data_IF_542326694820
#
_entry.id   IF_542326694820
#
_cell.length_a   1.000
_cell.length_b   1.000
_cell.length_c   1.000
_cell.angle_alpha   90.00
_cell.angle_beta   90.00
_cell.angle_gamma   90.00
#
_symmetry.space_group_name_H-M   'P 1'
#
loop_
_entity.id
_entity.type
_entity.pdbx_description
1 polymer ?
#
# COMPACT_ATOMS: atom_id res chain seq x y z
N UNK A 1 -13.45 6.93 6.47
CA UNK A 1 -12.25 7.88 5.92
C UNK A 1 -11.83 6.47 5.78
N UNK A 2 -10.57 6.55 4.65
CA UNK A 2 -10.07 5.29 3.77
C UNK A 2 -8.86 5.43 4.65
N UNK A 3 -8.40 3.78 4.62
CA UNK A 3 -6.88 3.72 5.69
C UNK A 3 -5.71 3.52 4.82
N UNK A 4 -4.58 4.54 4.71
CA UNK A 4 -3.34 3.80 3.99
C UNK A 4 -3.42 2.25 4.00
N UNK A 5 -2.71 1.41 3.31
CA UNK A 5 -2.08 -0.11 3.17
C UNK A 5 -0.56 0.32 4.08
N UNK A 6 -0.09 1.47 3.97
CA UNK A 6 2.02 1.81 4.39
C UNK A 6 1.13 2.40 5.87
N UNK A 7 2.39 1.44 6.38
CA UNK A 7 2.46 2.25 7.84
C UNK A 7 3.67 1.33 8.50
N UNK A 8 3.85 2.03 9.71
CA UNK A 8 4.65 1.16 10.78
C UNK A 8 4.16 1.69 12.14
N UNK A 9 4.22 0.27 12.86
CA UNK A 9 3.75 0.60 14.55
C UNK A 9 5.14 -0.07 15.35
N UNK A 10 5.41 0.29 16.64
CA UNK A 10 5.91 -0.41 17.68
C UNK A 10 5.67 -0.22 18.66
N UNK A 11 5.61 -1.88 19.39
CA UNK A 11 5.30 -1.96 20.94
C UNK A 11 5.58 -2.02 21.51
N UNK A 12 6.36 -1.96 23.06
CA UNK A 12 7.18 -2.13 24.23
C UNK A 12 6.61 -2.87 25.10
N UNK A 13 6.66 -3.96 25.70
CA UNK A 13 6.33 -4.56 27.14
C UNK A 13 7.51 -4.71 27.86
N UNK A 14 8.03 -3.95 28.95
CA UNK A 14 8.97 -4.18 29.66
C UNK A 14 8.37 -5.27 31.03
N UNK A 15 9.43 -6.15 31.13
CA UNK A 15 9.13 -7.18 32.30
C UNK A 15 9.99 -6.94 33.37
N UNK A 16 10.41 -7.30 34.36
CA UNK A 16 11.60 -7.78 34.97
C UNK A 16 12.94 -7.83 34.55
N UNK A 17 13.10 -9.03 34.18
CA UNK A 17 13.90 -9.41 33.22
C UNK A 17 14.53 -9.29 32.15
N UNK A 18 13.65 -8.98 31.40
CA UNK A 18 13.44 -8.45 29.82
C UNK A 18 12.36 -7.76 29.43
N UNK A 19 12.38 -7.64 28.23
CA UNK A 19 11.91 -6.82 27.43
C UNK A 19 11.55 -7.05 25.82
N UNK A 20 10.35 -7.48 25.66
CA UNK A 20 9.91 -7.51 24.52
C UNK A 20 9.04 -6.32 23.64
N UNK A 21 10.40 -6.32 22.51
CA UNK A 21 9.82 -5.21 21.06
C UNK A 21 9.16 -6.12 20.41
N UNK A 22 8.11 -5.29 19.85
CA UNK A 22 7.27 -5.66 18.36
C UNK A 22 7.50 -5.04 17.69
N UNK A 23 8.07 -4.95 16.40
CA UNK A 23 8.07 -4.18 14.97
C UNK A 23 6.62 -4.72 14.21
N UNK A 24 6.04 -4.08 13.55
CA UNK A 24 5.00 -3.81 12.68
C UNK A 24 5.38 -3.29 11.25
N UNK A 25 5.24 -3.84 10.29
CA UNK A 25 5.34 -2.71 8.84
C UNK A 25 4.89 -3.79 7.88
N UNK A 26 4.01 -2.40 7.30
CA UNK A 26 2.78 -2.90 6.31
C UNK A 26 3.33 -2.25 4.85
N UNK A 27 2.59 -3.05 3.79
CA UNK A 27 2.88 -2.72 3.22
C UNK A 27 1.77 -3.04 1.76
N UNK A 28 1.52 -2.66 0.87
CA UNK A 28 0.76 -2.46 -0.10
C UNK A 28 0.93 -4.40 -0.62
N UNK A 29 -0.09 -5.03 -0.25
CA UNK A 29 -0.53 -6.08 -0.63
C UNK A 29 -1.95 -6.30 -1.03
N UNK A 30 -1.87 -7.37 -2.17
CA UNK A 30 -3.60 -7.45 -2.71
C UNK A 30 -4.70 -8.40 -1.78
N UNK A 31 -4.30 -9.21 -0.70
CA UNK A 31 -4.28 -10.07 0.50
C UNK A 31 -3.84 -9.81 1.50
N UNK A 32 -4.64 -9.98 2.68
CA UNK A 32 -3.58 -10.31 4.09
C UNK A 32 -2.69 -11.31 3.78
N UNK A 33 -1.19 -11.01 4.24
CA UNK A 33 -0.39 -11.84 3.99
C UNK A 33 0.23 -11.21 5.45
N UNK A 34 0.51 -12.23 6.13
CA UNK A 34 1.32 -11.87 7.50
C UNK A 34 2.88 -12.86 7.91
N UNK A 35 3.74 -12.30 7.72
CA UNK A 35 4.98 -12.35 8.07
C UNK A 35 5.34 -12.38 9.52
N UNK A 36 6.08 -13.41 10.11
CA UNK A 36 6.17 -13.30 11.16
C UNK A 36 7.35 -13.49 11.67
N UNK A 37 8.45 -12.69 12.03
CA UNK A 37 9.91 -13.08 12.36
C UNK A 37 9.65 -13.48 13.71
N UNK A 38 10.61 -14.50 14.24
CA UNK A 38 10.53 -14.64 15.63
C UNK A 38 11.72 -15.46 16.27
N UNK A 39 12.64 -15.10 17.37
CA UNK A 39 13.55 -15.59 17.62
C UNK A 39 13.05 -17.29 17.90
N UNK A 40 14.34 -18.08 18.05
CA UNK A 40 13.59 -19.79 18.83
C UNK A 40 13.06 -19.67 19.67
N UNK A 41 13.52 -19.49 20.51
CA UNK A 41 12.22 -19.17 21.67
C UNK A 41 10.89 -19.17 21.70
N UNK A 42 10.98 -18.38 21.13
CA UNK A 42 9.30 -17.30 20.81
C UNK A 42 8.56 -18.19 19.52
N UNK A 43 9.13 -19.18 19.06
CA UNK A 43 8.91 -20.11 18.03
C UNK A 43 7.17 -20.69 18.14
N UNK A 44 6.62 -21.34 19.06
CA UNK A 44 5.58 -21.54 20.00
C UNK A 44 4.16 -20.61 19.66
N UNK A 45 5.31 -19.08 19.79
CA UNK A 45 3.52 -17.93 20.13
C UNK A 45 3.26 -17.21 18.34
N UNK A 46 3.94 -18.06 17.67
CA UNK A 46 4.01 -17.79 16.05
C UNK A 46 2.30 -17.68 15.85
N UNK A 47 1.29 -19.02 16.01
CA UNK A 47 0.14 -18.82 15.50
C UNK A 47 -0.74 -17.57 16.57
N UNK A 48 -0.01 -17.91 17.56
CA UNK A 48 -1.04 -16.44 18.71
C UNK A 48 -1.09 -15.13 18.19
N UNK A 49 0.00 -14.60 17.57
CA UNK A 49 0.63 -13.54 16.87
C UNK A 49 -0.25 -13.62 15.68
N UNK A 50 -0.32 -14.11 14.76
CA UNK A 50 -0.58 -14.29 13.48
C UNK A 50 -2.59 -14.10 13.87
N UNK A 51 -2.86 -15.09 14.96
CA UNK A 51 -4.83 -15.20 15.00
C UNK A 51 -5.15 -14.01 15.14
N UNK A 52 -3.96 -12.74 16.70
CA UNK A 52 -4.32 -11.99 16.94
C UNK A 52 -4.33 -10.72 15.95
N UNK A 53 -3.38 -10.79 15.07
CA UNK A 53 -2.81 -9.47 14.21
C UNK A 53 -4.33 -9.60 13.06
N UNK A 54 -4.77 -11.25 12.45
CA UNK A 54 -5.88 -11.25 11.79
C UNK A 54 -7.01 -10.66 12.14
N UNK A 55 -7.52 -10.47 13.56
CA UNK A 55 -8.34 -9.71 13.66
C UNK A 55 -8.75 -8.48 13.63
N UNK A 56 -7.25 -7.93 13.73
CA UNK A 56 -7.36 -6.52 13.41
C UNK A 56 -7.13 -5.70 12.22
N UNK A 57 -6.32 -6.52 11.32
CA UNK A 57 -5.90 -6.18 9.43
C UNK A 57 -7.01 -6.79 9.16
N UNK A 58 -7.70 -6.50 8.17
CA UNK A 58 -8.39 -6.57 6.47
C UNK A 58 -7.27 -6.84 5.55
N UNK A 59 -6.56 -6.35 5.18
CA UNK A 59 -5.49 -5.93 4.10
C UNK A 59 -4.20 -5.67 3.82
N UNK A 60 -3.14 -6.46 3.11
CA UNK A 60 -1.52 -5.81 2.98
C UNK A 60 -0.72 -6.72 3.60
N UNK A 61 0.68 -6.52 3.16
CA UNK A 61 1.15 -7.81 3.53
C UNK A 61 2.17 -7.02 5.32
N UNK A 62 1.94 -7.82 6.25
CA UNK A 62 2.31 -6.96 7.26
C UNK A 62 3.67 -8.13 7.76
N UNK A 63 4.78 -7.73 7.78
CA UNK A 63 5.87 -7.84 8.53
C UNK A 63 5.77 -7.66 10.03
N UNK A 64 5.79 -8.84 11.10
CA UNK A 64 5.77 -8.64 12.20
C UNK A 64 7.25 -9.27 12.77
N UNK A 65 7.96 -8.08 13.73
CA UNK A 65 9.23 -8.52 14.04
C UNK A 65 9.27 -8.29 15.62
N UNK A 66 9.68 -9.70 16.54
CA UNK A 66 9.65 -10.05 17.90
C UNK A 66 11.48 -9.48 17.85
N UNK A 67 11.44 -8.56 19.13
CA UNK A 67 13.25 -8.43 19.65
C UNK A 67 13.28 -8.62 20.87
N UNK A 68 14.21 -9.00 21.34
CA UNK A 68 13.88 -9.51 22.86
C UNK A 68 14.98 -9.26 23.75
N UNK A 69 15.37 -7.31 24.41
CA UNK A 69 16.07 -7.27 25.43
C UNK A 69 16.37 -7.54 26.56
N UNK A 70 17.45 -8.01 26.80
CA UNK A 70 17.37 -7.38 28.55
C UNK A 70 16.95 -6.88 29.19
N UNK A 71 16.40 -7.03 30.09
CA UNK A 71 15.34 -5.90 31.37
C UNK A 71 17.03 -5.59 32.36
N UNK A 72 16.33 -4.66 32.61
CA UNK A 72 17.86 -3.48 33.11
C UNK A 72 17.89 -4.40 34.54
N UNK A 73 17.19 -5.35 35.20
CA UNK A 73 17.73 -6.70 36.31
C UNK A 73 18.07 -7.47 36.08
N UNK A 74 18.18 -7.64 34.33
CA UNK A 74 18.54 -9.43 34.25
C UNK A 74 19.69 -9.76 35.24
N UNK A 75 19.20 -10.50 36.39
CA UNK A 75 19.97 -11.42 36.58
C UNK A 75 20.52 -12.62 36.15
N UNK A 76 22.02 -12.35 35.52
CA UNK A 76 22.47 -14.08 34.74
C UNK A 76 22.72 -15.04 35.91
N UNK A 77 21.84 -15.74 35.49
CA UNK A 77 22.19 -17.34 36.63
C UNK A 77 23.42 -17.95 35.55
N UNK A 78 24.74 -17.74 36.16
CA UNK A 78 25.40 -19.01 34.89
C UNK A 78 25.55 -19.98 36.03
N UNK A 79 25.03 -21.12 35.59
CA UNK A 79 24.83 -22.55 35.62
C UNK A 79 26.02 -23.46 34.87
N UNK A 80 26.46 -24.46 36.05
CA UNK A 80 28.12 -25.09 36.10
C UNK A 80 27.52 -26.26 35.23
N UNK A 81 27.91 -26.62 34.46
CA UNK A 81 27.70 -28.37 34.06
C UNK A 81 28.70 -28.38 35.10
N UNK A 82 29.10 -29.36 36.11
CA UNK A 82 29.83 -30.03 36.67
C UNK A 82 30.25 -31.47 36.53
N UNK A 83 29.45 -32.39 35.61
CA UNK A 83 30.13 -33.47 35.25
C UNK A 83 30.84 -32.93 33.88
N UNK A 84 30.26 -31.93 32.97
CA UNK A 84 31.13 -31.70 31.75
C UNK A 84 32.62 -31.36 32.26
N UNK A 85 32.44 -30.45 33.26
CA UNK A 85 33.37 -29.93 33.72
C UNK A 85 34.96 -30.77 34.45
N UNK A 86 33.80 -31.85 35.11
CA UNK A 86 35.09 -33.00 35.72
C UNK A 86 35.66 -33.74 34.39
N UNK A 87 34.86 -34.20 33.83
CA UNK A 87 35.49 -34.57 32.59
C UNK A 87 36.74 -34.14 31.45
N UNK A 88 36.40 -32.51 31.66
CA UNK A 88 37.54 -31.96 30.83
C UNK A 88 39.04 -32.17 31.96
N UNK A 89 38.76 -32.21 33.60
CA UNK A 89 39.47 -31.90 34.27
C UNK A 89 40.25 -33.35 34.20
N UNK A 90 39.92 -34.31 34.12
CA UNK A 90 40.25 -35.73 34.03
C UNK A 90 40.91 -35.96 32.89
N UNK A 91 40.85 -35.15 31.64
CA UNK A 91 41.53 -35.72 30.97
C UNK A 91 42.33 -34.89 30.66
N UNK A 92 42.40 -33.57 31.22
CA UNK A 92 43.70 -32.56 31.68
C UNK A 92 44.82 -33.16 32.40
N UNK A 93 44.17 -33.67 33.11
CA UNK A 93 44.99 -34.53 34.36
C UNK A 93 45.89 -36.02 33.53
N UNK A 94 45.11 -36.54 33.03
CA UNK A 94 45.91 -37.34 31.65
C UNK A 94 46.56 -37.01 31.07
N UNK A 95 46.79 -36.03 30.98
CA UNK A 95 47.46 -35.25 29.62
C UNK A 95 48.63 -35.03 30.34
N UNK A 96 48.70 -34.43 31.60
CA UNK A 96 49.58 -33.92 32.05
C UNK A 96 50.36 -34.79 32.19
N UNK A 97 50.08 -36.40 32.97
CA UNK A 97 50.67 -37.18 33.24
C UNK A 97 51.17 -38.26 32.15
N UNK A 98 50.85 -38.20 30.91
CA UNK A 98 51.67 -38.08 29.53
C UNK A 98 52.71 -37.71 28.88
N UNK A 99 52.49 -36.32 29.28
CA UNK A 99 53.58 -35.89 28.69
C UNK A 99 54.62 -34.47 29.60
N UNK A 100 54.74 -34.93 31.12
CA UNK A 100 55.27 -34.25 32.03
C UNK A 100 54.94 -33.15 32.47
N UNK A 101 54.41 -32.31 31.61
CA UNK A 101 54.38 -30.48 31.06
C UNK A 101 52.83 -30.55 32.08
N UNK A 102 53.32 -29.45 32.95
CA UNK A 102 52.38 -28.87 33.48
C UNK A 102 51.20 -27.81 32.71
N UNK A 103 49.41 -28.27 32.74
CA UNK A 103 49.30 -27.40 31.82
C UNK A 103 48.57 -26.07 33.24
N UNK A 104 49.03 -24.96 33.35
CA UNK A 104 48.70 -24.11 33.89
C UNK A 104 47.65 -23.42 33.48
N UNK A 105 46.45 -23.07 34.43
CA UNK A 105 45.17 -22.61 33.95
C UNK A 105 44.31 -23.48 33.46
N UNK A 106 44.53 -24.18 33.64
CA UNK A 106 43.27 -25.63 33.69
C UNK A 106 41.50 -25.02 33.71
N UNK A 107 41.22 -24.54 34.61
CA UNK A 107 39.94 -23.69 35.44
C UNK A 107 39.67 -22.45 34.48
N UNK A 108 40.71 -21.93 34.05
CA UNK A 108 40.24 -20.72 32.91
C UNK A 108 40.04 -21.44 31.60
N UNK A 109 40.63 -22.34 31.06
CA UNK A 109 40.05 -23.13 30.00
C UNK A 109 38.71 -23.66 29.89
N UNK A 110 38.09 -24.49 31.28
CA UNK A 110 37.66 -25.36 31.25
C UNK A 110 36.44 -24.20 31.34
N UNK A 111 36.62 -23.43 32.00
CA UNK A 111 35.70 -22.02 31.84
C UNK A 111 34.78 -21.48 30.74
N UNK A 112 36.10 -21.36 29.71
CA UNK A 112 35.96 -21.34 28.26
C UNK A 112 35.47 -22.36 27.33
N UNK A 113 35.78 -23.51 28.01
CA UNK A 113 34.96 -24.79 26.92
C UNK A 113 33.29 -24.66 26.85
N UNK A 114 32.93 -24.64 25.66
CA UNK A 114 31.26 -24.72 25.48
C UNK A 114 30.70 -25.79 25.84
N UNK A 115 29.73 -25.47 26.49
CA UNK A 115 28.62 -26.32 27.32
C UNK A 115 29.24 -26.09 28.77
N UNK A 116 30.51 -25.75 29.07
CA UNK A 116 30.43 -25.80 30.89
C UNK A 116 30.06 -25.23 31.64
N UNK A 117 30.28 -23.56 31.63
CA UNK A 117 29.27 -22.50 31.73
C UNK A 117 28.23 -22.29 30.84
N UNK A 118 26.90 -22.33 31.12
CA UNK A 118 25.83 -21.61 30.48
C UNK A 118 25.06 -20.73 31.07
N UNK A 119 24.61 -19.43 30.32
CA UNK A 119 23.75 -18.86 31.12
C UNK A 119 22.30 -19.11 30.96
N UNK A 120 21.85 -19.59 31.87
CA UNK A 120 20.45 -20.02 32.40
C UNK A 120 19.28 -19.28 32.50
N UNK A 121 18.25 -18.37 31.17
CA UNK A 121 17.35 -17.95 31.73
C UNK A 121 16.38 -18.55 31.89
N UNK A 122 16.22 -18.75 33.56
CA UNK A 122 15.50 -19.54 34.20
C UNK A 122 13.47 -19.28 33.70
N UNK A 123 13.17 -19.04 32.48
CA UNK A 123 12.23 -18.20 32.43
C UNK A 123 11.32 -18.86 31.31
N UNK A 124 10.37 -20.18 32.24
CA UNK A 124 9.61 -20.88 31.50
C UNK A 124 8.15 -20.90 31.96
N UNK A 125 7.91 -19.69 32.40
CA UNK A 125 5.99 -19.26 32.54
C UNK A 125 5.82 -18.70 31.26
N UNK A 126 5.01 -20.10 30.38
CA UNK A 126 4.66 -19.72 28.93
C UNK A 126 3.17 -18.46 28.89
N UNK A 127 2.94 -18.52 29.74
CA UNK A 127 1.58 -17.85 30.55
C UNK A 127 2.04 -16.32 30.21
N UNK A 128 2.97 -15.79 31.45
CA UNK A 128 3.95 -14.59 31.33
C UNK A 128 4.32 -14.24 29.81
N UNK A 129 4.87 -15.00 29.27
CA UNK A 129 5.79 -14.28 28.07
C UNK A 129 4.48 -14.10 26.98
N UNK A 130 3.58 -14.81 26.95
CA UNK A 130 1.93 -14.84 26.22
C UNK A 130 1.39 -13.54 26.43
N UNK A 131 1.50 -13.03 27.72
CA UNK A 131 0.73 -11.62 28.03
C UNK A 131 1.80 -10.43 27.89
N UNK A 132 3.29 -10.62 27.69
CA UNK A 132 3.80 -9.59 27.44
C UNK A 132 3.75 -9.69 25.82
N UNK A 133 3.60 -11.01 24.98
CA UNK A 133 3.78 -10.57 23.97
C UNK A 133 2.75 -10.05 23.39
N UNK A 134 1.23 -10.19 23.69
CA UNK A 134 -0.21 -10.21 23.35
C UNK A 134 0.06 -7.82 23.72
N UNK A 135 0.69 -7.89 24.77
CA UNK A 135 0.65 -6.16 25.39
C UNK A 135 1.20 -5.77 24.13
N UNK A 136 2.94 -5.84 23.99
CA UNK A 136 3.81 -5.70 22.56
C UNK A 136 3.17 -5.35 21.50
N UNK A 137 2.40 -6.63 20.79
CA UNK A 137 1.75 -6.78 19.69
C UNK A 137 0.22 -5.31 20.07
N UNK A 138 -0.01 -5.94 20.96
CA UNK A 138 -1.37 -4.61 20.90
C UNK A 138 -0.89 -3.04 20.45
N UNK A 139 -0.05 -3.22 20.90
CA UNK A 139 0.81 -1.81 21.16
C UNK A 139 0.96 -1.08 19.84
N UNK A 140 2.34 -2.20 19.14
CA UNK A 140 2.32 -2.06 17.61
C UNK A 140 1.24 -1.95 16.70
N UNK A 141 -0.14 -3.04 16.77
CA UNK A 141 -0.84 -2.63 16.19
C UNK A 141 -1.74 -1.79 16.11
N UNK A 142 -1.98 -1.08 17.26
CA UNK A 142 -2.26 0.17 17.52
C UNK A 142 -1.88 1.34 17.01
N UNK A 143 -0.39 1.52 17.18
CA UNK A 143 0.87 2.97 16.47
C UNK A 143 0.14 1.97 15.12
N UNK A 144 0.36 1.13 14.44
CA UNK A 144 0.09 1.22 13.25
C UNK A 144 -1.03 1.50 12.64
N UNK A 145 -2.11 1.24 12.99
CA UNK A 145 -3.74 1.62 12.70
C UNK A 145 -3.66 2.88 12.92
N UNK A 146 -3.13 3.40 13.62
CA UNK A 146 -2.98 5.30 13.92
C UNK A 146 -2.44 5.64 12.65
N UNK A 147 -1.30 5.09 12.51
CA UNK A 147 -0.34 5.66 10.79
C UNK A 147 -1.11 5.64 10.13
N UNK A 148 -1.47 4.39 9.87
CA UNK A 148 -2.71 4.07 8.24
C UNK A 148 -3.56 5.10 8.41
N UNK A 149 -3.99 5.50 9.20
CA UNK A 149 -5.32 6.30 9.47
C UNK A 149 -4.86 7.33 9.24
N UNK A 150 -4.36 8.68 9.97
CA UNK A 150 -3.34 9.78 9.59
C UNK A 150 -3.41 9.67 7.65
N UNK A 151 -2.17 8.57 7.41
CA UNK A 151 -2.29 8.75 5.87
C UNK A 151 -2.92 8.56 4.89
N UNK A 152 -3.71 7.65 5.40
CA UNK A 152 -5.29 7.57 4.96
C UNK A 152 -6.38 8.33 4.22
N UNK A 153 -6.35 9.29 5.53
CA UNK A 153 -6.79 11.05 5.54
C UNK A 153 -5.83 11.75 4.65
N UNK A 154 -4.98 11.99 4.64
CA UNK A 154 -3.98 12.49 3.48
C UNK A 154 -4.38 12.15 2.45
N UNK A 155 -3.96 11.10 1.94
CA UNK A 155 -4.28 10.61 0.54
C UNK A 155 -5.88 10.70 -0.32
N UNK A 156 -6.82 10.66 0.99
CA UNK A 156 -8.12 11.06 0.54
C UNK A 156 -8.25 12.38 0.42
N UNK A 157 -7.58 13.04 0.88
CA UNK A 157 -7.93 15.03 0.77
C UNK A 157 -7.18 15.34 -0.62
N UNK A 158 -6.03 14.58 -0.95
CA UNK A 158 -5.19 14.70 -2.29
C UNK A 158 -6.15 14.38 -3.31
N UNK A 159 -6.70 13.39 -3.12
CA UNK A 159 -7.57 12.23 -4.27
C UNK A 159 -8.74 13.15 -4.23
N UNK A 160 -9.46 13.66 -3.63
CA UNK A 160 -10.38 15.10 -3.39
C UNK A 160 -9.81 15.93 -4.47
N UNK A 161 -9.02 16.86 -4.14
CA UNK A 161 -8.42 17.79 -4.98
C UNK A 161 -8.17 17.25 -6.23
N UNK A 162 -7.98 16.70 -6.85
CA UNK A 162 -7.30 15.62 -8.48
C UNK A 162 -8.62 15.42 -8.74
N UNK A 163 -10.09 14.88 -8.66
CA UNK A 163 -11.02 14.64 -8.64
C UNK A 163 -12.03 16.22 -9.29
N UNK A 164 -11.32 17.07 -8.27
CA UNK A 164 -12.24 18.78 -8.42
C UNK A 164 -11.24 19.10 -9.82
N UNK A 165 -9.67 18.68 -10.27
CA UNK A 165 -9.16 19.37 -11.11
C UNK A 165 -9.46 18.21 -12.20
N UNK A 166 -9.97 17.16 -11.98
CA UNK A 166 -11.00 16.12 -13.43
C UNK A 166 -12.34 16.99 -13.73
N UNK A 167 -12.72 17.83 -12.50
CA UNK A 167 -14.08 18.11 -12.75
C UNK A 167 -14.42 18.84 -14.04
N UNK A 168 -12.98 19.76 -13.38
CA UNK A 168 -12.86 21.68 -14.00
C UNK A 168 -12.27 20.95 -15.50
N UNK A 169 -11.55 20.22 -15.61
CA UNK A 169 -11.48 19.37 -17.22
C UNK A 169 -12.68 18.78 -18.19
N UNK A 170 -13.65 17.88 -17.00
CA UNK A 170 -14.92 18.00 -17.67
C UNK A 170 -15.59 19.14 -18.37
N UNK A 171 -15.57 20.27 -17.44
CA UNK A 171 -16.55 21.13 -17.54
C UNK A 171 -15.86 22.02 -18.71
N UNK A 172 -14.36 22.35 -18.88
CA UNK A 172 -14.21 22.64 -20.25
C UNK A 172 -14.27 21.97 -21.56
N UNK A 173 -14.52 20.03 -21.31
CA UNK A 173 -15.12 19.45 -22.50
C UNK A 173 -16.41 19.95 -22.50
N UNK A 174 -17.52 19.80 -21.93
CA UNK A 174 -19.06 20.42 -21.89
C UNK A 174 -19.44 21.39 -22.71
N UNK A 175 -18.52 22.67 -22.11
CA UNK A 175 -18.40 24.23 -22.85
C UNK A 175 -18.62 24.39 -24.00
N UNK A 176 -17.08 23.14 -24.45
CA UNK A 176 -16.29 22.93 -25.65
C UNK A 176 -17.65 22.32 -27.08
N UNK A 177 -17.93 21.53 -26.53
CA UNK A 177 -18.73 20.07 -27.57
C UNK A 177 -19.99 20.70 -28.15
N UNK A 178 -20.92 21.90 -27.62
CA UNK A 178 -21.46 22.39 -28.52
C UNK A 178 -21.49 23.55 -29.63
N UNK A 179 -20.11 23.87 -29.82
CA UNK A 179 -19.42 24.38 -30.71
C UNK A 179 -19.02 23.80 -31.88
N UNK A 180 -18.41 22.33 -31.61
CA UNK A 180 -17.75 21.55 -32.53
C UNK A 180 -18.65 21.35 -33.72
N UNK A 181 -19.87 21.27 -33.85
CA UNK A 181 -20.73 20.82 -35.20
C UNK A 181 -20.58 22.52 -36.18
N UNK A 182 -20.52 23.16 -35.32
CA UNK A 182 -20.59 24.60 -35.79
C UNK A 182 -19.21 24.89 -36.72
N UNK A 183 -18.09 24.81 -36.15
CA UNK A 183 -16.43 24.66 -36.27
C UNK A 183 -16.48 23.66 -37.02
N UNK A 184 -16.93 22.88 -37.57
CA UNK A 184 -17.00 21.51 -38.55
C UNK A 184 -17.39 22.04 -40.14
N UNK A 185 -18.86 23.08 -39.95
CA UNK A 185 -19.23 23.04 -40.59
C UNK A 185 -18.59 24.30 -41.80
N UNK A 186 -18.48 25.07 -40.67
CA UNK A 186 -17.46 26.12 -41.58
C UNK A 186 -15.91 25.83 -42.06
N UNK A 187 -15.26 24.31 -41.37
CA UNK A 187 -14.05 24.45 -41.79
C UNK A 187 -14.70 23.39 -43.32
N UNK A 188 -15.93 23.32 -43.23
CA UNK A 188 -16.33 21.99 -44.43
C UNK A 188 -16.36 23.28 -45.70
N UNK A 189 -17.51 24.17 -45.39
CA UNK A 189 -17.66 25.45 -46.38
C UNK A 189 -16.23 25.78 -46.62
N UNK A 190 -15.24 25.92 -46.06
CA UNK A 190 -14.00 27.05 -46.45
C UNK A 190 -12.95 25.63 -47.40
N UNK A 191 -13.04 24.22 -47.55
CA UNK A 191 -12.68 23.45 -47.60
C UNK A 191 -13.07 23.19 -49.33
N UNK A 192 -14.42 23.33 -49.25
CA UNK A 192 -15.39 23.67 -50.85
C UNK A 192 -15.25 24.67 -51.37
N UNK A 193 -14.93 25.39 -50.95
CA UNK A 193 -14.77 26.47 -51.36
C UNK A 193 -13.26 26.42 -52.60
N UNK A 194 -12.30 26.19 -51.25
CA UNK A 194 -10.57 25.78 -51.99
C UNK A 194 -10.57 24.57 -53.06
N UNK A 195 -11.29 24.23 -52.80
CA UNK A 195 -11.57 22.97 -53.67
C UNK A 195 -12.03 23.34 -55.27
N UNK A 196 -13.01 23.90 -55.15
CA UNK A 196 -14.16 24.52 -56.39
C UNK A 196 -13.85 25.40 -57.11
N UNK A 197 -13.24 26.63 -56.37
CA UNK A 197 -13.12 28.03 -56.65
C UNK A 197 -14.32 28.49 -57.00
N UNK A 198 -14.71 28.98 -58.12
CA UNK A 198 -15.66 30.04 -59.08
C UNK A 198 -16.77 28.86 -59.60
N UNK A 199 -17.18 27.18 -59.73
CA UNK A 199 -17.89 26.27 -60.59
C UNK A 199 -18.00 25.72 -58.94
N UNK A 200 -19.27 25.46 -58.54
CA UNK A 200 -20.07 25.09 -57.38
C UNK A 200 -20.73 23.65 -58.17
N UNK A 201 -20.36 22.65 -57.86
CA UNK A 201 -21.21 21.35 -58.72
C UNK A 201 -22.67 21.61 -58.47
N UNK A 202 -22.93 21.35 -59.60
CA UNK A 202 -24.89 21.40 -59.43
C UNK A 202 -25.51 20.42 -58.51
N UNK A 203 -24.59 19.27 -57.77
CA UNK A 203 -25.30 18.92 -56.81
C UNK A 203 -24.94 19.57 -55.19
N UNK A 204 -24.59 20.38 -55.44
CA UNK A 204 -24.08 21.51 -54.06
C UNK A 204 -25.30 22.10 -53.71
N UNK A 205 -25.88 21.53 -52.59
CA UNK A 205 -27.06 22.55 -51.90
C UNK A 205 -26.52 22.63 -50.33
N UNK A 206 -27.24 23.86 -49.95
CA UNK A 206 -27.75 23.86 -48.65
C UNK A 206 -27.51 23.11 -47.51
N UNK A 207 -29.29 22.36 -48.58
CA UNK A 207 -29.84 21.04 -47.77
C UNK A 207 -28.99 19.58 -47.87
N UNK A 208 -27.60 19.57 -48.66
CA UNK A 208 -27.03 18.95 -48.09
C UNK A 208 -25.29 19.45 -47.31
N UNK A 209 -25.39 20.53 -46.88
CA UNK A 209 -24.70 20.61 -46.38
C UNK A 209 -25.26 20.56 -44.52
N UNK A 210 -26.31 20.93 -44.64
CA UNK A 210 -26.94 20.76 -43.46
C UNK A 210 -27.37 19.86 -43.28
N UNK A 211 -27.61 18.79 -44.09
CA UNK A 211 -27.48 16.87 -43.46
C UNK A 211 -26.20 16.46 -43.07
N UNK A 212 -24.86 16.67 -43.97
CA UNK A 212 -23.95 16.10 -43.70
C UNK A 212 -23.20 17.18 -42.01
N UNK A 213 -23.48 18.31 -41.73
CA UNK A 213 -23.38 18.42 -40.32
C UNK A 213 -24.09 18.25 -39.71
N UNK A 214 -25.81 17.54 -39.88
CA UNK A 214 -25.85 16.96 -38.87
C UNK A 214 -25.93 15.52 -38.61
N UNK A 215 -25.29 14.90 -39.70
CA UNK A 215 -25.16 13.40 -39.25
C UNK A 215 -23.31 13.46 -38.53
N UNK A 216 -23.11 14.60 -38.85
CA UNK A 216 -21.61 14.57 -37.87
C UNK A 216 -22.08 15.60 -36.48
N UNK A 217 -22.71 16.31 -36.46
CA UNK A 217 -22.95 16.27 -35.12
C UNK A 217 -23.51 15.28 -34.22
N UNK A 218 -24.40 14.59 -34.75
CA UNK A 218 -24.88 12.92 -34.16
C UNK A 218 -23.43 12.42 -33.80
N UNK A 219 -22.82 12.07 -34.85
CA UNK A 219 -21.29 11.44 -34.53
C UNK A 219 -20.59 11.62 -33.39
N UNK A 220 -20.57 13.33 -33.53
CA UNK A 220 -19.74 13.66 -32.82
C UNK A 220 -20.40 14.13 -31.50
N UNK A 221 -21.31 14.09 -30.86
CA UNK A 221 -22.22 14.22 -29.66
C UNK A 221 -21.39 13.34 -28.39
N UNK A 222 -21.16 14.16 -27.85
CA UNK A 222 -21.25 13.27 -26.50
C UNK A 222 -21.43 13.52 -25.26
N UNK A 223 -22.68 13.87 -25.17
CA UNK A 223 -23.77 14.40 -24.30
C UNK A 223 -23.89 13.44 -23.09
N UNK A 224 -24.03 12.09 -23.62
CA UNK A 224 -24.22 11.08 -22.66
C UNK A 224 -22.97 10.49 -21.86
N UNK A 225 -21.32 10.53 -22.52
CA UNK A 225 -20.24 10.55 -21.89
C UNK A 225 -20.01 11.47 -20.48
N UNK A 226 -20.43 13.03 -21.06
CA UNK A 226 -20.44 14.25 -20.00
C UNK A 226 -20.81 13.72 -18.67
N UNK A 227 -22.14 13.13 -19.13
CA UNK A 227 -23.08 13.14 -17.83
C UNK A 227 -23.14 12.05 -17.30
N UNK A 228 -22.23 10.75 -17.85
CA UNK A 228 -22.04 9.12 -16.86
C UNK A 228 -20.65 10.06 -16.12
N UNK A 229 -19.89 10.98 -17.35
CA UNK A 229 -18.32 11.37 -16.62
C UNK A 229 -18.67 12.22 -14.43
N UNK A 230 -19.63 13.34 -14.83
CA UNK A 230 -20.14 13.73 -13.46
C UNK A 230 -20.74 12.73 -12.48
N UNK A 231 -21.62 12.09 -13.03
CA UNK A 231 -21.68 10.81 -12.22
C UNK A 231 -21.35 10.24 -11.24
N UNK A 232 -20.14 9.75 -12.07
CA UNK A 232 -18.39 9.12 -11.85
C UNK A 232 -18.37 9.42 -10.84
N UNK A 233 -17.62 11.12 -10.81
CA UNK A 233 -16.87 11.68 -10.53
C UNK A 233 -17.71 12.07 -8.88
N UNK A 234 -19.18 12.26 -8.46
CA UNK A 234 -20.19 12.20 -7.53
C UNK A 234 -19.39 10.93 -7.07
N UNK A 235 -20.10 10.06 -7.42
CA UNK A 235 -19.54 8.57 -7.02
C UNK A 235 -18.32 8.05 -6.51
N UNK A 236 -17.05 8.50 -7.03
CA UNK A 236 -15.66 8.78 -6.35
C UNK A 236 -15.77 9.84 -5.26
N UNK A 237 -16.07 10.82 -5.41
CA UNK A 237 -16.12 12.03 -4.19
C UNK A 237 -16.97 10.72 -2.54
N UNK A 238 -17.71 10.77 -3.08
CA UNK A 238 -18.71 10.25 -1.68
C UNK A 238 -18.23 9.15 -1.39
N UNK A 239 -17.13 7.85 -2.26
CA UNK A 239 -16.85 7.07 -1.95
C UNK A 239 -15.69 7.24 -0.99
N UNK A 240 -14.61 7.91 -1.59
CA UNK A 240 -13.70 8.67 -0.46
C UNK A 240 -14.06 9.52 0.85
N UNK A 241 -15.19 9.98 1.32
CA UNK A 241 -15.66 10.52 2.02
C UNK A 241 -16.04 8.95 3.24
N UNK A 242 -16.34 7.81 2.81
CA UNK A 242 -16.85 6.82 3.66
C UNK A 242 -16.10 6.24 4.05
N UNK A 243 -16.58 5.89 5.59
CA UNK A 243 -15.48 4.98 6.38
C UNK A 243 -15.47 3.56 6.16
N UNK A 244 -16.28 2.98 5.14
CA UNK A 244 -16.03 1.36 4.42
C UNK A 244 -14.69 1.27 3.77
N UNK A 245 -14.39 -0.04 3.52
CA UNK A 245 -13.21 -0.11 2.46
C UNK A 245 -14.17 0.13 1.35
N UNK A 246 -12.84 0.99 0.61
CA UNK A 246 -13.44 1.86 -0.47
C UNK A 246 -12.62 1.29 -2.10
N UNK A 247 -11.65 0.70 -1.79
CA UNK A 247 -10.11 0.16 -2.69
C UNK A 247 -10.44 0.00 -4.28
N UNK A 248 -11.87 -1.28 -3.99
CA UNK A 248 -12.42 -2.17 -4.78
C UNK A 248 -13.38 -0.93 -5.95
N UNK A 249 -14.14 -0.24 -5.14
CA UNK A 249 -15.30 0.61 -5.46
C UNK A 249 -14.38 1.81 -6.30
N UNK A 250 -13.34 2.50 -5.70
CA UNK A 250 -12.50 2.99 -6.74
C UNK A 250 -11.90 2.73 -7.75
N UNK A 251 -11.72 1.70 -7.30
CA UNK A 251 -10.85 1.01 -8.65
C UNK A 251 -11.66 0.65 -9.96
N UNK A 252 -13.17 0.44 -9.86
CA UNK A 252 -14.12 0.23 -10.64
C UNK A 252 -14.41 1.37 -11.25
N UNK A 253 -14.61 3.21 -10.66
CA UNK A 253 -15.15 3.80 -10.84
C UNK A 253 -14.21 5.03 -11.53
N UNK A 254 -12.37 3.94 -11.48
CA UNK A 254 -11.36 5.05 -12.55
C UNK A 254 -11.72 4.38 -13.32
N UNK A 255 -12.27 2.76 -13.62
CA UNK A 255 -12.26 2.00 -14.80
C UNK A 255 -13.86 2.48 -15.40
N UNK A 256 -14.37 3.11 -15.54
CA UNK A 256 -15.48 3.77 -16.06
C UNK A 256 -15.37 5.14 -16.34
N UNK A 257 -14.69 6.20 -15.62
CA UNK A 257 -14.31 7.17 -15.74
C UNK A 257 -13.25 7.34 -16.74
N UNK A 258 -12.52 6.49 -17.15
CA UNK A 258 -11.72 6.24 -18.21
C UNK A 258 -12.20 5.53 -19.27
N UNK A 259 -13.09 4.54 -19.15
CA UNK A 259 -14.15 4.57 -20.50
C UNK A 259 -14.41 5.62 -21.10
N UNK A 260 -15.13 6.66 -20.65
CA UNK A 260 -16.26 7.58 -20.75
C UNK A 260 -14.87 8.76 -21.46
N UNK A 261 -13.78 8.89 -20.90
CA UNK A 261 -13.34 9.51 -21.30
C UNK A 261 -12.28 9.18 -22.64
N UNK A 262 -12.25 8.07 -22.86
CA UNK A 262 -11.58 7.41 -24.27
C UNK A 262 -13.12 7.30 -25.17
N UNK A 263 -14.29 7.04 -24.94
CA UNK A 263 -15.01 7.27 -25.90
C UNK A 263 -15.29 9.00 -26.45
N UNK A 264 -14.96 9.72 -25.41
CA UNK A 264 -14.85 11.27 -26.07
C UNK A 264 -13.80 11.66 -26.84
N UNK A 265 -12.64 11.10 -26.86
CA UNK A 265 -10.95 11.06 -27.31
C UNK A 265 -10.99 10.52 -28.84
N UNK A 266 -12.36 9.62 -28.91
CA UNK A 266 -12.47 8.83 -30.11
C UNK A 266 -13.94 9.15 -30.65
N UNK A 267 -14.15 10.26 -30.54
CA UNK A 267 -15.34 11.30 -31.16
C UNK A 267 -15.06 12.72 -31.12
N UNK A 268 -13.64 13.14 -31.32
CA UNK A 268 -13.07 14.36 -30.17
C UNK A 268 -12.68 14.94 -32.31
N UNK A 269 -13.10 15.61 -32.97
CA UNK A 269 -12.56 16.32 -33.81
C UNK A 269 -12.11 17.52 -33.54
N UNK A 270 -11.70 17.92 -32.66
CA UNK A 270 -11.02 19.70 -32.31
C UNK A 270 -10.21 19.07 -31.18
N UNK A 271 -9.16 20.50 -31.20
CA UNK A 271 -7.72 20.48 -31.17
C UNK A 271 -7.50 20.41 -29.60
N UNK A 272 -8.58 21.60 -29.09
CA UNK A 272 -8.95 21.91 -27.43
C UNK A 272 -9.67 20.65 -26.82
N UNK A 273 -10.68 20.28 -27.49
CA UNK A 273 -10.80 19.19 -26.57
C UNK A 273 -10.00 17.89 -26.60
N UNK A 274 -9.30 17.74 -27.07
CA UNK A 274 -8.03 16.35 -27.91
C UNK A 274 -7.20 16.78 -26.74
N UNK A 275 -7.22 18.23 -26.50
CA UNK A 275 -5.48 18.34 -25.59
C UNK A 275 -6.41 18.13 -23.78
N UNK A 276 -7.75 18.51 -23.61
CA UNK A 276 -8.50 18.54 -22.74
C UNK A 276 -8.28 16.70 -21.87
N UNK A 277 -8.86 15.49 -23.21
CA UNK A 277 -8.65 14.76 -23.10
C UNK A 277 -7.63 14.17 -22.43
N UNK A 278 -6.65 14.34 -23.19
CA UNK A 278 -4.71 13.82 -22.72
C UNK A 278 -5.03 14.18 -21.16
N UNK A 279 -5.09 15.76 -20.90
CA UNK A 279 -5.16 16.17 -19.48
C UNK A 279 -5.91 14.99 -18.41
N UNK A 280 -7.34 15.52 -18.99
CA UNK A 280 -7.85 13.93 -17.99
C UNK A 280 -7.39 12.56 -18.10
N UNK A 281 -6.98 11.91 -19.06
CA UNK A 281 -6.36 10.67 -18.82
C UNK A 281 -4.92 10.84 -17.91
N UNK A 282 -4.42 11.83 -17.93
CA UNK A 282 -2.80 11.97 -17.39
C UNK A 282 -2.96 12.06 -16.13
N UNK A 283 -4.37 12.80 -15.81
CA UNK A 283 -4.63 13.61 -14.27
C UNK A 283 -5.35 11.75 -13.39
N UNK A 284 -6.14 11.26 -14.22
CA UNK A 284 -6.84 10.28 -14.23
C UNK A 284 -5.67 8.58 -13.59
N UNK A 285 -4.37 8.88 -14.24
CA UNK A 285 -3.38 7.77 -14.20
C UNK A 285 -2.78 8.25 -12.52
N UNK A 286 -2.69 9.25 -12.23
CA UNK A 286 -2.31 9.76 -11.15
C UNK A 286 -3.25 9.16 -9.99
N UNK A 287 -4.65 9.60 -10.13
CA UNK A 287 -5.37 8.71 -9.14
C UNK A 287 -5.47 7.54 -8.61
N UNK A 288 -5.31 7.10 -9.74
CA UNK A 288 -4.98 5.59 -9.65
C UNK A 288 -4.00 4.60 -8.95
N UNK A 289 -3.24 5.42 -9.52
CA UNK A 289 -1.67 4.92 -8.64
C UNK A 289 -1.67 5.39 -6.93
N UNK A 290 -2.50 6.46 -6.50
CA UNK A 290 -2.90 6.52 -5.58
C UNK A 290 -3.74 5.76 -4.58
N UNK A 291 -5.03 5.74 -5.54
CA UNK A 291 -5.65 4.45 -5.39
C UNK A 291 -5.44 3.46 -4.72
N UNK A 292 -4.17 2.68 -5.50
CA UNK A 292 -3.49 1.39 -4.96
C UNK A 292 -3.48 1.71 -3.53
N UNK A 293 -2.99 2.75 -2.73
CA UNK A 293 -2.02 2.82 -1.69
C UNK A 293 -3.32 2.91 -0.66
N UNK A 294 -4.82 2.63 -0.96
CA UNK A 294 -5.82 3.00 -0.36
C UNK A 294 -6.83 1.53 0.32
N UNK A 295 -6.80 1.50 1.39
CA UNK A 295 -7.99 0.07 1.70
C UNK A 295 -9.32 0.87 2.00
#
# INVERSE_FOLDING_TARGET
>A
MPKSMTGYGEGISSGKDRSIRIECRSVNHRYLDISVRLPARYAAFEALIRSLSQEQLGRGRVEIRLTDEPGEDAAHKVALDESLARAFLDALNQLEALTGVSCTGKVSWIANQTGVLTIRDDYENENLMAEQIQEALYGALGELNKARKVEGERLADDLLAKTEELRELVALIARRAPAIPGIYREKLIQRAEELFEEKRPEWYSDQRLFAETALFADRSSIDEEITRLYAHLDALGEALGSDLPVGRQLDFLIQEIFREINTIGSKANDLELTQAVVASKTLLEKIREQVQNIE
#
